data_IF_284925139332
#
_entry.id   IF_284925139332
#
_cell.length_a   1.000
_cell.length_b   1.000
_cell.length_c   1.000
_cell.angle_alpha   90.00
_cell.angle_beta   90.00
_cell.angle_gamma   90.00
#
_symmetry.space_group_name_H-M   'P 1'
#
loop_
_entity.id
_entity.type
_entity.pdbx_description
1 polymer ?
#
# COMPACT_ATOMS: atom_id res chain seq x y z
N UNK A 1 10.01 18.48 0.82
CA UNK A 1 9.33 19.33 -0.41
C UNK A 1 8.81 17.85 -1.15
N UNK A 2 7.85 17.50 -1.21
CA UNK A 2 7.42 16.32 -1.78
C UNK A 2 6.92 16.96 -3.24
N UNK A 3 7.56 16.53 -4.05
CA UNK A 3 7.25 16.79 -5.30
C UNK A 3 6.07 15.68 -6.24
N UNK A 4 4.78 15.76 -6.35
CA UNK A 4 4.07 15.05 -7.40
C UNK A 4 4.39 15.65 -8.69
N UNK A 5 5.40 14.82 -9.01
CA UNK A 5 5.43 15.48 -10.92
C UNK A 5 4.24 14.87 -11.85
N UNK A 6 3.83 15.58 -12.28
CA UNK A 6 2.80 15.63 -13.52
C UNK A 6 4.00 14.84 -14.71
N UNK A 7 3.39 14.05 -15.06
CA UNK A 7 3.80 13.24 -16.93
C UNK A 7 4.29 12.36 -16.41
N UNK A 8 3.96 11.30 -16.77
CA UNK A 8 4.33 9.71 -16.90
C UNK A 8 4.39 9.25 -18.61
N UNK A 9 5.81 9.06 -19.09
CA UNK A 9 5.40 8.40 -20.31
C UNK A 9 5.85 6.68 -20.45
N UNK A 10 4.90 6.58 -21.19
CA UNK A 10 4.77 4.91 -21.37
C UNK A 10 6.04 4.10 -21.24
N UNK A 11 5.57 2.97 -20.34
CA UNK A 11 6.29 1.60 -20.39
C UNK A 11 5.18 0.26 -20.29
N UNK A 12 5.30 -0.19 -22.07
CA UNK A 12 4.57 -1.31 -22.46
C UNK A 12 4.09 -2.70 -21.43
N UNK A 13 2.94 -2.48 -21.55
CA UNK A 13 3.12 -4.05 -20.59
C UNK A 13 2.73 -5.62 -21.24
N UNK A 14 4.13 -5.37 -21.97
CA UNK A 14 4.02 -6.93 -22.42
C UNK A 14 4.57 -7.86 -22.12
N UNK A 15 5.36 -7.80 -20.33
CA UNK A 15 6.17 -8.48 -19.67
C UNK A 15 5.54 -8.74 -18.26
N UNK A 16 4.33 -8.96 -17.90
CA UNK A 16 3.78 -9.55 -16.93
C UNK A 16 4.23 -11.15 -16.77
N UNK A 17 4.71 -11.81 -16.64
CA UNK A 17 5.08 -13.36 -16.44
C UNK A 17 4.16 -13.02 -14.52
N UNK A 18 3.03 -13.34 -14.34
CA UNK A 18 2.78 -14.14 -13.41
C UNK A 18 3.24 -15.67 -12.57
N UNK A 19 4.54 -15.00 -12.24
CA UNK A 19 5.50 -16.38 -11.55
C UNK A 19 4.81 -17.10 -10.52
N UNK A 20 4.95 -16.37 -9.68
CA UNK A 20 4.09 -16.81 -8.03
C UNK A 20 3.18 -15.53 -7.47
N UNK A 21 2.42 -16.37 -6.92
CA UNK A 21 1.66 -15.55 -6.04
C UNK A 21 1.92 -16.09 -4.69
N UNK A 22 2.50 -15.45 -3.86
CA UNK A 22 2.77 -15.86 -2.26
C UNK A 22 2.90 -17.38 -1.90
N UNK A 23 4.00 -17.84 -2.92
CA UNK A 23 4.80 -19.73 -2.43
C UNK A 23 4.06 -20.45 -3.40
N UNK A 24 3.30 -19.83 -4.27
CA UNK A 24 2.52 -21.07 -5.29
C UNK A 24 3.35 -20.42 -6.39
N UNK A 25 4.13 -21.57 -7.00
CA UNK A 25 4.71 -21.48 -8.30
C UNK A 25 3.81 -22.37 -9.20
N UNK A 26 3.50 -20.89 -10.72
CA UNK A 26 2.89 -21.11 -11.44
C UNK A 26 4.01 -21.13 -12.71
N UNK A 27 4.06 -22.51 -13.11
CA UNK A 27 4.70 -22.70 -14.15
C UNK A 27 4.29 -22.33 -15.48
N UNK A 28 4.56 -22.12 -16.56
CA UNK A 28 4.42 -21.41 -17.79
C UNK A 28 3.02 -21.52 -18.64
N UNK A 29 2.13 -21.24 -18.12
CA UNK A 29 0.81 -21.35 -18.63
C UNK A 29 0.87 -20.30 -20.25
N UNK A 30 1.34 -22.01 -21.13
CA UNK A 30 2.06 -21.33 -22.87
C UNK A 30 -0.26 -20.60 -23.07
N UNK A 31 0.31 -19.83 -23.78
CA UNK A 31 -0.71 -18.91 -24.18
C UNK A 31 -1.23 -19.53 -25.40
N UNK A 32 -0.90 -20.33 -26.06
CA UNK A 32 -1.35 -21.18 -27.73
C UNK A 32 -2.12 -22.59 -27.28
N UNK A 33 -3.26 -21.82 -27.57
CA UNK A 33 -4.52 -22.85 -27.37
C UNK A 33 -4.25 -24.21 -28.05
N UNK A 34 -4.42 -25.48 -27.38
CA UNK A 34 -4.33 -26.32 -28.07
C UNK A 34 -3.60 -27.83 -27.39
N UNK A 35 -4.24 -28.41 -26.38
CA UNK A 35 -3.64 -29.64 -26.10
C UNK A 35 -2.70 -29.93 -25.30
N UNK A 36 -3.24 -29.28 -24.00
CA UNK A 36 -1.92 -30.29 -23.32
C UNK A 36 -3.09 -30.28 -21.50
N UNK A 37 -4.49 -31.17 -21.80
CA UNK A 37 -4.76 -32.35 -21.09
C UNK A 37 -4.63 -33.70 -21.14
N UNK A 38 -3.83 -34.23 -22.07
CA UNK A 38 -3.15 -35.45 -22.72
C UNK A 38 -2.93 -36.21 -22.23
N UNK A 39 -1.77 -35.88 -20.79
CA UNK A 39 -1.28 -37.09 -20.41
C UNK A 39 -1.28 -36.90 -18.66
N UNK A 40 -2.19 -36.68 -18.12
CA UNK A 40 -2.25 -36.60 -16.71
C UNK A 40 -2.83 -38.24 -16.38
N UNK A 41 -2.42 -39.36 -15.21
CA UNK A 41 -3.09 -40.69 -15.17
C UNK A 41 -4.21 -40.02 -14.38
N UNK A 42 -5.13 -41.11 -14.38
CA UNK A 42 -6.17 -41.07 -13.50
C UNK A 42 -5.75 -40.85 -11.59
N UNK A 43 -4.65 -41.29 -10.88
CA UNK A 43 -4.59 -41.13 -10.12
C UNK A 43 -4.05 -39.28 -9.14
N UNK A 44 -3.48 -38.59 -10.57
CA UNK A 44 -3.24 -37.20 -10.29
C UNK A 44 -4.26 -36.37 -10.01
N UNK A 45 -5.56 -37.03 -11.04
CA UNK A 45 -7.05 -35.83 -10.89
C UNK A 45 -7.83 -36.34 -9.43
N UNK A 46 -7.54 -37.75 -8.94
CA UNK A 46 -8.25 -37.82 -7.88
C UNK A 46 -7.37 -37.14 -6.74
N UNK A 47 -6.33 -36.72 -6.51
CA UNK A 47 -5.40 -35.83 -5.82
C UNK A 47 -6.09 -34.69 -5.46
N UNK A 48 -5.90 -34.29 -6.71
CA UNK A 48 -6.80 -32.60 -7.09
C UNK A 48 -7.61 -32.14 -6.39
N UNK A 49 -8.67 -33.73 -7.33
CA UNK A 49 -10.33 -33.64 -6.71
C UNK A 49 -10.02 -33.56 -5.19
N UNK A 50 -9.66 -34.01 -4.31
CA UNK A 50 -9.67 -34.52 -3.23
C UNK A 50 -8.73 -33.00 -2.59
N UNK A 51 -7.88 -32.31 -3.15
CA UNK A 51 -7.17 -30.92 -2.30
C UNK A 51 -8.12 -29.75 -2.91
N UNK A 52 -8.95 -29.86 -3.98
CA UNK A 52 -10.14 -28.94 -4.44
C UNK A 52 -11.35 -28.96 -3.64
N UNK A 53 -11.49 -29.31 -2.84
CA UNK A 53 -12.72 -30.41 -2.45
C UNK A 53 -12.32 -29.73 -0.63
N UNK A 54 -11.34 -30.02 -0.31
CA UNK A 54 -10.36 -29.35 1.08
C UNK A 54 -10.54 -28.47 1.53
N UNK A 55 -9.97 -27.92 -0.41
CA UNK A 55 -9.84 -25.81 -0.45
C UNK A 55 -11.14 -25.38 -0.06
N UNK A 56 -12.09 -26.03 -0.77
CA UNK A 56 -13.19 -25.57 -1.10
C UNK A 56 -14.10 -25.44 0.40
N UNK A 57 -13.70 -26.62 1.22
CA UNK A 57 -14.66 -26.58 2.77
C UNK A 57 -13.84 -25.81 3.35
N UNK A 58 -12.46 -25.65 3.29
CA UNK A 58 -11.70 -24.58 4.01
C UNK A 58 -12.06 -23.10 3.62
N UNK A 59 -12.37 -23.00 2.18
CA UNK A 59 -12.84 -21.45 1.93
C UNK A 59 -13.84 -20.85 2.31
N UNK A 60 -15.25 -21.84 2.51
CA UNK A 60 -16.39 -21.36 3.27
C UNK A 60 -16.60 -21.31 4.60
N UNK A 61 -15.02 -21.60 5.08
CA UNK A 61 -15.28 -21.11 6.56
C UNK A 61 -14.52 -19.94 6.65
N UNK A 62 -13.29 -20.03 5.81
CA UNK A 62 -12.67 -18.79 5.59
C UNK A 62 -13.23 -17.55 5.30
N UNK A 63 -14.05 -17.89 4.33
CA UNK A 63 -15.01 -16.74 3.51
C UNK A 63 -16.34 -16.40 4.52
N UNK A 64 -16.90 -17.21 5.43
CA UNK A 64 -17.41 -16.53 6.68
C UNK A 64 -16.58 -15.86 7.12
N UNK A 65 -15.49 -16.24 7.50
CA UNK A 65 -14.70 -15.62 8.67
C UNK A 65 -14.26 -14.12 8.40
N UNK A 66 -14.31 -14.48 7.12
CA UNK A 66 -13.70 -13.16 6.54
C UNK A 66 -14.99 -11.74 5.99
N UNK A 67 -15.84 -12.69 5.77
CA UNK A 67 -17.05 -11.55 5.87
C UNK A 67 -17.45 -11.45 7.27
N UNK A 68 -17.10 -12.08 8.20
CA UNK A 68 -17.16 -11.23 9.91
C UNK A 68 -16.35 -10.23 9.94
N UNK A 69 -14.62 -10.18 9.47
CA UNK A 69 -14.11 -9.33 9.74
C UNK A 69 -13.42 -8.40 8.85
N UNK A 70 -13.86 -8.46 7.20
CA UNK A 70 -13.66 -7.92 6.81
C UNK A 70 -14.82 -6.84 5.82
N UNK A 71 -15.37 -5.86 5.66
CA UNK A 71 -16.32 -5.39 5.10
C UNK A 71 -15.13 -4.14 4.43
N UNK A 72 -15.08 -4.12 2.98
CA UNK A 72 -14.60 -2.46 2.45
C UNK A 72 -14.93 -1.37 2.56
N UNK A 73 -16.18 -1.39 3.07
CA UNK A 73 -17.17 -0.19 3.56
C UNK A 73 -16.87 -0.01 4.75
N UNK A 74 -16.44 -1.10 5.62
CA UNK A 74 -16.15 -1.28 7.42
C UNK A 74 -15.32 -0.12 7.34
N UNK A 75 -14.21 0.49 6.81
CA UNK A 75 -13.22 1.09 6.51
C UNK A 75 -13.77 2.79 6.62
N UNK A 76 -15.05 2.60 6.91
CA UNK A 76 -15.37 4.00 7.38
C UNK A 76 -14.44 4.64 7.93
N UNK A 77 -13.82 5.97 7.62
CA UNK A 77 -12.98 7.21 8.32
C UNK A 77 -13.32 7.24 9.71
N UNK A 78 -12.60 5.52 10.68
CA UNK A 78 -13.47 6.05 12.30
C UNK A 78 -13.14 7.84 12.38
N UNK A 79 -13.94 7.75 13.33
CA UNK A 79 -13.68 8.82 13.92
C UNK A 79 -12.48 9.90 13.90
N UNK A 80 -12.03 11.27 13.12
CA UNK A 80 -10.99 11.45 13.78
C UNK A 80 -10.30 11.65 15.27
N UNK A 81 -9.37 10.83 15.01
CA UNK A 81 -8.90 10.39 16.57
C UNK A 81 -9.15 12.14 17.23
N UNK A 82 -9.80 11.82 18.14
CA UNK A 82 -10.11 12.80 18.89
C UNK A 82 -8.89 13.15 19.78
N UNK A 83 -7.92 13.49 19.69
CA UNK A 83 -6.35 13.85 19.84
C UNK A 83 -5.92 14.77 18.71
N UNK A 84 -5.82 16.20 18.99
CA UNK A 84 -5.10 16.99 18.25
C UNK A 84 -3.98 17.07 18.71
N UNK A 85 -3.01 17.29 17.84
CA UNK A 85 -1.53 16.62 18.19
C UNK A 85 -1.00 17.70 19.32
N UNK A 86 -0.19 16.95 20.41
CA UNK A 86 0.68 17.92 21.13
C UNK A 86 1.51 19.33 20.84
N UNK A 87 1.92 20.27 21.49
CA UNK A 87 2.19 21.32 20.93
C UNK A 87 3.60 21.27 21.56
N UNK A 88 4.24 20.44 20.13
CA UNK A 88 6.00 20.23 19.89
C UNK A 88 7.09 21.10 20.36
N UNK A 89 6.47 22.54 19.96
CA UNK A 89 6.90 23.59 20.45
C UNK A 89 7.53 23.91 21.65
N UNK A 90 6.82 23.07 22.22
CA UNK A 90 6.73 23.35 24.13
C UNK A 90 8.00 22.33 24.24
N UNK A 91 8.14 21.62 24.13
CA UNK A 91 9.39 20.79 24.25
C UNK A 91 10.90 21.30 24.14
N UNK A 92 11.31 21.22 25.31
CA UNK A 92 12.76 22.41 24.91
C UNK A 92 14.03 20.87 24.91
N UNK A 93 13.47 19.83 25.30
CA UNK A 93 14.93 19.08 24.95
C UNK A 93 14.34 18.22 23.97
N UNK A 94 15.37 18.01 23.14
CA UNK A 94 14.85 17.65 21.80
C UNK A 94 14.78 15.65 22.04
N UNK A 95 14.90 14.66 23.18
CA UNK A 95 15.17 13.48 22.85
C UNK A 95 13.33 13.38 23.57
N UNK A 96 12.69 14.42 24.72
CA UNK A 96 11.41 14.57 24.79
C UNK A 96 10.55 15.02 23.69
N UNK A 97 10.80 15.43 23.24
CA UNK A 97 10.43 15.99 21.91
C UNK A 97 9.90 14.92 20.82
N UNK A 98 10.86 13.79 20.31
CA UNK A 98 11.07 12.89 19.68
C UNK A 98 10.73 11.51 20.52
N UNK A 99 10.56 11.55 21.46
CA UNK A 99 9.55 10.31 22.36
C UNK A 99 7.87 11.20 22.16
N UNK A 100 7.78 12.08 22.84
CA UNK A 100 6.38 12.77 22.22
C UNK A 100 5.62 12.36 20.87
N UNK A 101 6.34 12.96 19.90
CA UNK A 101 6.28 12.94 18.18
C UNK A 101 6.63 10.80 18.74
N UNK A 102 7.02 9.95 18.80
CA UNK A 102 6.59 8.21 18.54
C UNK A 102 5.56 8.17 19.11
N UNK A 103 5.03 8.39 20.82
CA UNK A 103 3.82 8.08 21.40
C UNK A 103 2.73 8.83 20.73
N UNK A 104 2.84 9.57 19.86
CA UNK A 104 1.44 10.25 20.06
C UNK A 104 1.31 9.68 18.07
N UNK A 105 2.53 9.50 16.95
CA UNK A 105 2.28 8.83 15.69
C UNK A 105 2.39 7.54 15.48
N UNK A 106 3.30 7.18 16.08
CA UNK A 106 3.09 5.64 15.76
C UNK A 106 2.01 4.46 16.19
N UNK A 107 0.97 4.52 17.22
CA UNK A 107 -0.07 3.72 16.68
C UNK A 107 -1.06 4.48 15.83
N UNK A 108 -0.83 5.27 15.01
CA UNK A 108 -1.66 5.84 13.91
C UNK A 108 -1.06 5.23 13.03
N UNK A 109 -0.13 5.06 12.62
CA UNK A 109 0.96 4.05 11.60
C UNK A 109 0.31 2.59 11.80
N UNK A 110 0.32 2.03 13.13
CA UNK A 110 0.37 0.88 13.65
C UNK A 110 -1.20 0.15 13.28
N UNK A 111 -2.28 1.18 13.45
CA UNK A 111 -3.39 1.33 13.20
C UNK A 111 -3.82 1.18 11.17
N UNK A 112 -3.25 2.07 10.78
CA UNK A 112 -3.01 2.51 9.18
C UNK A 112 -2.67 1.26 8.53
N UNK A 113 -1.66 0.62 9.23
CA UNK A 113 -0.66 -0.84 8.18
C UNK A 113 -1.82 -2.13 8.85
N UNK A 114 -2.74 -1.68 9.86
CA UNK A 114 -3.19 -2.85 10.28
C UNK A 114 -4.41 -2.82 9.42
N UNK A 115 -5.11 -1.69 9.06
CA UNK A 115 -6.13 -1.96 8.07
C UNK A 115 -5.58 -2.41 6.52
N UNK A 116 -4.34 -2.11 6.46
CA UNK A 116 -3.67 -2.34 4.86
C UNK A 116 -3.53 -4.25 5.01
N UNK A 117 -3.28 -4.59 6.29
CA UNK A 117 -3.01 -5.76 6.15
C UNK A 117 -4.07 -6.80 6.23
N UNK A 118 -5.65 -6.12 6.70
CA UNK A 118 -6.48 -6.87 6.45
C UNK A 118 -6.97 -6.65 5.01
N UNK A 119 -6.58 -5.79 4.24
CA UNK A 119 -7.49 -5.70 2.77
C UNK A 119 -6.53 -6.46 1.89
N UNK A 120 -5.31 -6.49 2.36
CA UNK A 120 -3.80 -7.87 1.24
C UNK A 120 -4.80 -8.91 2.27
N UNK A 121 -4.98 -9.82 3.51
CA UNK A 121 -5.42 -10.62 3.56
C UNK A 121 -6.65 -11.15 3.32
N UNK A 122 -7.32 -10.47 2.91
CA UNK A 122 -8.63 -10.64 1.91
C UNK A 122 -8.29 -10.93 0.29
N UNK A 123 -7.55 -10.37 -0.16
CA UNK A 123 -7.07 -10.05 -1.41
C UNK A 123 -5.92 -11.33 -2.36
N UNK A 124 -5.79 -11.80 -0.62
CA UNK A 124 -4.92 -12.90 -0.86
C UNK A 124 -5.84 -14.32 -0.90
N UNK A 125 -6.82 -13.95 -0.03
CA UNK A 125 -8.12 -15.20 -0.12
C UNK A 125 -8.57 -15.38 -1.34
N UNK A 126 -9.04 -14.44 -1.97
CA UNK A 126 -9.56 -14.07 -3.59
C UNK A 126 -8.81 -14.71 -4.40
N UNK A 127 -7.17 -14.39 -4.19
CA UNK A 127 -6.34 -15.30 -5.11
C UNK A 127 -6.37 -16.35 -5.30
N UNK A 128 -6.14 -17.53 -4.06
CA UNK A 128 -6.76 -18.46 -3.99
C UNK A 128 -7.83 -19.14 -4.35
N UNK A 129 -9.00 -18.59 -3.94
CA UNK A 129 -9.84 -18.82 -5.03
C UNK A 129 -10.12 -19.07 -6.14
N UNK A 130 -9.44 -17.98 -7.15
CA UNK A 130 -9.28 -18.02 -8.67
C UNK A 130 -8.47 -18.95 -9.20
N UNK A 131 -7.34 -19.76 -8.12
CA UNK A 131 -6.24 -20.06 -8.36
C UNK A 131 -6.63 -21.84 -8.25
N UNK A 132 -7.59 -21.88 -7.75
CA UNK A 132 -8.83 -22.52 -7.67
C UNK A 132 -9.35 -23.72 -8.61
N UNK A 133 -10.32 -22.58 -9.10
CA UNK A 133 -10.47 -22.78 -10.52
C UNK A 133 -12.21 -22.13 -9.87
N UNK A 134 -12.12 -21.16 -8.94
CA UNK A 134 -13.06 -21.01 -8.07
C UNK A 134 -13.59 -19.36 -8.45
N UNK A 135 -15.06 -19.30 -9.48
CA UNK A 135 -15.33 -17.42 -9.66
C UNK A 135 -15.33 -17.02 -8.59
N UNK A 136 -15.12 -15.38 -8.45
CA UNK A 136 -15.52 -14.77 -7.28
C UNK A 136 -17.48 -14.69 -7.74
N UNK A 137 -18.13 -14.51 -6.41
CA UNK A 137 -19.41 -14.32 -6.09
C UNK A 137 -20.02 -12.77 -6.92
N UNK A 138 -20.55 -12.28 -6.98
CA UNK A 138 -20.90 -10.64 -7.10
C UNK A 138 -20.82 -9.97 -6.31
N UNK A 139 -20.75 -10.13 -5.09
CA UNK A 139 -20.41 -9.43 -4.06
C UNK A 139 -18.72 -9.23 -3.99
N UNK A 140 -17.95 -10.17 -4.00
CA UNK A 140 -16.54 -10.35 -3.79
C UNK A 140 -15.63 -9.52 -5.32
N UNK A 141 -16.76 -9.58 -6.58
CA UNK A 141 -16.44 -9.10 -7.75
C UNK A 141 -16.70 -7.61 -7.39
N UNK A 142 -17.53 -6.99 -6.88
CA UNK A 142 -18.20 -5.67 -6.09
C UNK A 142 -17.06 -5.27 -5.13
N UNK A 143 -16.86 -5.97 -4.17
CA UNK A 143 -15.78 -5.54 -3.35
C UNK A 143 -14.70 -5.74 -4.37
N UNK A 144 -13.87 -6.18 -5.11
CA UNK A 144 -12.62 -6.13 -5.57
C UNK A 144 -12.98 -5.13 -6.80
N UNK A 145 -13.59 -4.48 -7.20
CA UNK A 145 -13.62 -3.32 -7.95
C UNK A 145 -13.43 -1.84 -6.88
N UNK A 146 -13.96 -1.77 -6.02
CA UNK A 146 -14.28 -0.89 -4.50
C UNK A 146 -12.37 -1.26 -4.42
N UNK A 147 -11.97 -2.22 -4.32
CA UNK A 147 -10.34 -2.04 -3.46
C UNK A 147 -9.74 -1.63 -5.00
N UNK A 148 -9.63 -1.54 -5.91
CA UNK A 148 -9.58 -0.82 -7.08
C UNK A 148 -9.63 0.12 -7.35
N UNK A 149 -10.86 1.02 -7.43
CA UNK A 149 -10.84 2.60 -7.34
C UNK A 149 -10.08 3.34 -5.94
N UNK A 150 -9.87 2.76 -4.92
CA UNK A 150 -8.92 2.87 -3.69
C UNK A 150 -7.96 3.31 -3.76
N UNK A 151 -7.23 2.09 -4.87
CA UNK A 151 -5.67 2.25 -5.43
C UNK A 151 -5.71 2.25 -6.73
N UNK A 152 -6.29 3.19 -7.30
CA UNK A 152 -6.42 3.52 -8.85
C UNK A 152 -5.40 2.98 -9.43
N UNK A 153 -6.44 1.60 -9.92
CA UNK A 153 -6.16 0.78 -11.03
C UNK A 153 -6.74 1.06 -12.11
N UNK A 154 -7.56 2.23 -12.28
CA UNK A 154 -8.13 2.41 -13.65
C UNK A 154 -7.63 3.93 -14.07
N UNK A 155 -6.63 4.35 -13.30
CA UNK A 155 -6.42 5.71 -13.70
C UNK A 155 -5.76 5.87 -15.15
N UNK A 156 -5.85 7.45 -15.34
CA UNK A 156 -5.33 7.63 -17.10
C UNK A 156 -4.69 7.61 -17.38
N UNK A 157 -4.35 6.73 -18.73
CA UNK A 157 -3.21 6.47 -19.44
C UNK A 157 -2.85 4.71 -18.89
N UNK A 158 -3.65 4.05 -17.96
CA UNK A 158 -3.19 2.75 -17.95
C UNK A 158 -4.30 1.74 -19.01
N UNK A 159 -3.45 0.37 -19.61
CA UNK A 159 -4.24 -0.43 -20.02
C UNK A 159 -5.92 -0.03 -19.10
N UNK A 160 -6.75 -0.23 -19.90
CA UNK A 160 -8.21 -0.77 -19.40
C UNK A 160 -7.98 -2.06 -19.49
N UNK A 161 -7.98 -2.06 -17.45
CA UNK A 161 -8.90 -3.58 -17.45
C UNK A 161 -10.02 -3.59 -17.49
N UNK A 162 -10.37 -4.74 -17.99
CA UNK A 162 -12.09 -4.75 -18.30
C UNK A 162 -12.83 -5.26 -16.99
N UNK A 163 -13.21 -3.66 -16.43
CA UNK A 163 -13.56 -3.68 -15.12
C UNK A 163 -14.88 -4.57 -14.91
N UNK A 164 -15.78 -5.05 -16.04
CA UNK A 164 -16.86 -5.91 -16.75
C UNK A 164 -16.45 -7.53 -16.34
N UNK A 165 -15.43 -8.01 -17.17
CA UNK A 165 -15.24 -8.88 -17.15
C UNK A 165 -14.89 -9.94 -15.98
N UNK A 166 -16.03 -10.81 -15.54
CA UNK A 166 -15.51 -11.39 -14.70
C UNK A 166 -14.96 -12.53 -14.46
N UNK A 167 -14.49 -13.52 -15.57
CA UNK A 167 -13.74 -14.46 -16.05
C UNK A 167 -12.54 -14.65 -15.01
N UNK A 168 -12.24 -15.68 -14.91
CA UNK A 168 -11.39 -16.01 -13.51
C UNK A 168 -10.41 -15.61 -13.87
N UNK A 169 -9.79 -15.76 -15.29
CA UNK A 169 -8.49 -14.85 -15.29
C UNK A 169 -8.00 -13.76 -15.21
N UNK A 170 -9.29 -12.99 -15.62
CA UNK A 170 -9.63 -11.71 -15.75
C UNK A 170 -9.52 -11.24 -13.94
N UNK A 171 -10.17 -11.57 -13.74
CA UNK A 171 -10.15 -11.24 -11.97
C UNK A 171 -8.78 -11.59 -11.21
N UNK A 172 -8.02 -12.83 -11.43
CA UNK A 172 -6.73 -13.10 -11.18
C UNK A 172 -5.57 -12.39 -11.24
N UNK A 173 -5.64 -11.74 -12.67
CA UNK A 173 -5.01 -10.70 -13.23
C UNK A 173 -5.02 -10.05 -12.37
N UNK A 174 -6.40 -8.47 -11.78
CA UNK A 174 -6.73 -7.76 -11.36
C UNK A 174 -6.35 -8.18 -9.66
N UNK A 175 -6.10 -9.16 -9.20
CA UNK A 175 -6.18 -9.84 -7.87
C UNK A 175 -4.44 -9.42 -7.80
N UNK A 176 -3.78 -10.17 -8.75
CA UNK A 176 -2.04 -10.19 -8.69
C UNK A 176 -1.65 -8.49 -8.77
N UNK A 177 -1.90 -7.98 -9.81
CA UNK A 177 -2.12 -6.28 -9.45
C UNK A 177 -2.04 -5.65 -8.24
N UNK A 178 -3.21 -6.12 -7.72
CA UNK A 178 -3.57 -5.44 -6.34
C UNK A 178 -2.77 -5.65 -5.33
N UNK A 179 -2.05 -7.31 -5.43
CA UNK A 179 -1.05 -7.76 -4.22
C UNK A 179 -0.04 -6.48 -4.11
N UNK A 180 0.68 -6.64 -5.35
CA UNK A 180 1.86 -5.48 -5.05
C UNK A 180 1.27 -4.22 -4.55
N UNK A 181 0.53 -3.60 -4.55
CA UNK A 181 -0.02 -2.53 -4.02
C UNK A 181 -0.34 -2.28 -2.61
N UNK A 182 -1.13 -3.02 -2.57
CA UNK A 182 -1.78 -3.39 -1.27
C UNK A 182 -1.00 -4.20 -0.27
N UNK A 183 0.20 -3.19 0.44
CA UNK A 183 0.95 -3.75 1.40
C UNK A 183 1.38 -2.23 2.70
N UNK A 184 1.89 -3.07 3.69
CA UNK A 184 2.03 -2.38 4.33
C UNK A 184 3.59 -1.59 4.38
N UNK A 185 3.38 -0.37 5.04
CA UNK A 185 4.89 0.27 4.79
C UNK A 185 5.66 0.32 6.24
N UNK A 186 6.98 0.55 6.34
CA UNK A 186 7.65 -0.54 7.73
C UNK A 186 7.37 1.30 8.50
N UNK A 187 6.90 0.94 9.64
CA UNK A 187 7.02 2.08 10.64
C UNK A 187 7.85 3.17 10.60
N UNK A 188 8.99 2.45 11.00
CA UNK A 188 10.51 3.10 10.66
C UNK A 188 10.46 4.26 9.39
N UNK A 189 9.89 3.74 8.61
CA UNK A 189 10.45 4.94 7.36
C UNK A 189 9.08 5.74 7.27
N UNK A 190 8.14 5.47 7.87
CA UNK A 190 6.75 6.90 8.21
C UNK A 190 6.94 7.57 8.80
N UNK A 191 8.17 6.97 10.24
CA UNK A 191 8.42 8.02 11.14
C UNK A 191 9.11 8.90 10.75
N UNK A 192 10.41 7.99 9.93
CA UNK A 192 11.31 8.82 9.68
C UNK A 192 11.26 10.10 8.69
N UNK A 193 10.61 10.27 7.49
CA UNK A 193 9.47 10.94 7.24
C UNK A 193 8.82 11.67 7.27
N UNK A 194 7.72 11.75 8.07
CA UNK A 194 6.81 12.22 9.20
C UNK A 194 8.02 13.65 10.01
N UNK A 195 8.75 12.86 10.56
CA UNK A 195 9.73 13.52 11.20
C UNK A 195 10.30 14.69 10.75
N UNK A 196 10.96 14.09 9.48
CA UNK A 196 12.13 14.81 8.39
C UNK A 196 10.34 16.02 7.86
N UNK A 197 9.68 15.91 7.39
CA UNK A 197 9.10 16.98 6.38
C UNK A 197 8.04 17.73 7.37
N UNK A 198 7.99 17.29 8.57
CA UNK A 198 7.33 18.19 9.46
C UNK A 198 8.09 18.68 11.02
N UNK A 199 9.59 18.80 10.41
CA UNK A 199 10.39 19.41 11.84
C UNK A 199 9.66 18.32 13.30
N UNK A 200 9.76 16.98 13.15
CA UNK A 200 9.07 17.22 14.22
C UNK A 200 7.97 17.56 14.79
N UNK A 201 6.66 17.21 13.51
CA UNK A 201 5.63 17.84 14.15
C UNK A 201 5.15 19.56 14.47
N UNK A 202 6.64 20.09 14.13
CA UNK A 202 6.23 21.87 14.54
C UNK A 202 6.08 22.60 13.48
N UNK A 203 6.22 22.18 11.95
CA UNK A 203 5.90 22.98 11.09
C UNK A 203 4.48 23.33 10.90
N UNK A 204 4.10 24.75 10.41
CA UNK A 204 3.26 25.20 9.96
C UNK A 204 2.18 24.21 9.44
N UNK A 205 2.39 23.48 8.39
CA UNK A 205 1.33 22.52 7.97
C UNK A 205 1.07 21.35 8.40
N UNK A 206 2.23 20.82 9.62
CA UNK A 206 1.77 19.86 10.78
C UNK A 206 0.68 20.55 12.14
N UNK A 207 1.27 21.61 12.16
CA UNK A 207 0.36 22.29 13.32
C UNK A 207 -0.98 23.10 13.11
N UNK A 208 -1.18 23.18 11.56
CA UNK A 208 -2.58 24.05 10.65
C UNK A 208 -3.15 23.16 10.40
N UNK A 209 -2.80 22.15 9.39
CA UNK A 209 -3.25 21.42 8.05
C UNK A 209 -2.74 19.66 8.79
N UNK A 210 -2.72 19.20 10.12
CA UNK A 210 -2.56 17.87 10.49
C UNK A 210 -1.74 17.10 9.07
N UNK A 211 -0.95 17.56 8.62
CA UNK A 211 -0.11 17.50 7.45
C UNK A 211 1.55 16.86 7.57
N UNK A 212 1.69 16.07 7.73
CA UNK A 212 3.08 15.42 8.99
C UNK A 212 4.12 15.22 7.68
N UNK A 213 3.80 15.06 6.47
CA UNK A 213 4.50 14.33 5.33
C UNK A 213 4.75 15.32 4.38
N UNK A 214 4.25 16.78 4.29
CA UNK A 214 4.13 17.64 3.24
C UNK A 214 3.66 17.52 2.31
N UNK A 215 2.48 16.94 2.18
CA UNK A 215 1.92 15.99 0.74
C UNK A 215 1.06 17.37 0.08
N UNK A 216 1.22 17.45 -1.08
CA UNK A 216 0.88 18.47 -2.09
C UNK A 216 -0.85 17.84 -2.66
N UNK A 217 -1.62 19.30 -2.91
CA UNK A 217 -2.44 19.56 -3.62
C UNK A 217 -2.73 20.17 -4.67
N UNK A 218 -3.68 20.38 -5.67
CA UNK A 218 -3.77 20.76 -6.61
C UNK A 218 -4.59 21.29 -6.99
N UNK A 219 -5.55 21.65 -6.46
CA UNK A 219 -7.13 22.74 -6.59
C UNK A 219 -7.09 23.57 -5.26
N UNK A 220 -7.59 24.86 -6.11
CA UNK A 220 -8.24 26.22 -4.66
C UNK A 220 -9.10 25.50 -3.76
N UNK A 221 -7.93 25.80 -2.30
CA UNK A 221 -8.45 25.58 -1.06
C UNK A 221 -8.47 24.42 -0.82
N UNK A 222 -7.43 23.62 -1.15
CA UNK A 222 -7.42 22.24 -0.85
C UNK A 222 -6.58 22.19 0.39
N UNK A 223 -5.89 23.33 0.56
CA UNK A 223 -5.06 23.00 1.85
C UNK A 223 -4.28 24.41 2.34
N UNK A 224 -3.20 24.19 2.58
CA UNK A 224 -2.09 25.90 2.89
C UNK A 224 -1.41 26.20 2.01
N UNK A 225 -1.29 27.58 1.81
CA UNK A 225 -0.69 28.03 0.84
C UNK A 225 0.85 28.01 0.92
N UNK A 226 2.10 27.72 0.49
CA UNK A 226 3.20 27.99 1.16
C UNK A 226 3.45 29.25 1.05
N UNK A 227 4.30 30.18 1.73
CA UNK A 227 4.60 31.03 2.17
C UNK A 227 5.50 31.75 1.17
N UNK A 228 6.28 30.47 0.49
CA UNK A 228 7.50 30.74 -0.62
C UNK A 228 7.18 30.18 -1.48
N UNK A 229 5.81 30.25 -2.18
CA UNK A 229 5.46 29.87 -3.10
C UNK A 229 5.99 30.62 -4.60
N UNK A 230 6.47 29.82 -5.29
CA UNK A 230 7.07 30.19 -6.66
C UNK A 230 5.87 30.99 -7.36
N UNK A 231 5.69 31.88 -7.77
CA UNK A 231 4.95 32.67 -8.73
C UNK A 231 4.92 31.72 -10.24
N UNK A 232 3.18 31.69 -10.26
CA UNK A 232 3.10 30.61 -11.37
C UNK A 232 2.92 29.34 -11.10
N UNK A 233 2.98 28.87 -9.67
CA UNK A 233 2.52 27.69 -8.85
C UNK A 233 1.08 27.75 -8.29
N UNK A 234 0.63 26.64 -8.55
CA UNK A 234 -1.20 26.89 -7.86
C UNK A 234 -1.16 26.01 -6.69
N UNK A 235 0.02 25.30 -6.80
CA UNK A 235 -0.53 23.82 -5.66
C UNK A 235 -0.32 24.57 -4.21
N UNK A 236 -1.19 23.86 -3.56
CA UNK A 236 -1.27 24.00 -1.93
C UNK A 236 -1.01 22.71 -0.78
N UNK A 237 -0.49 22.68 -0.04
CA UNK A 237 0.16 21.54 1.07
C UNK A 237 -1.40 21.57 1.83
N UNK A 238 -1.52 20.28 1.53
CA UNK A 238 -2.77 19.73 1.59
C UNK A 238 -3.20 20.00 3.36
N UNK A 239 -4.57 20.11 3.67
CA UNK A 239 -4.97 20.07 5.06
C UNK A 239 -6.06 18.66 4.94
N UNK A 240 -5.85 18.07 6.25
CA UNK A 240 -6.50 16.86 7.29
C UNK A 240 -7.11 17.58 8.21
N UNK A 241 -8.27 16.10 8.19
CA UNK A 241 -9.43 16.43 9.53
C UNK A 241 -8.55 16.07 10.51
N UNK A 242 -7.89 15.08 10.63
CA UNK A 242 -6.96 14.46 11.43
C UNK A 242 -5.15 14.06 10.62
N UNK A 243 -4.48 14.14 12.20
CA UNK A 243 -3.00 13.48 11.53
C UNK A 243 -3.22 11.71 11.23
N UNK A 244 -4.09 10.83 11.99
CA UNK A 244 -4.16 9.81 11.12
C UNK A 244 -5.13 9.53 10.11
N UNK A 245 -5.86 10.76 9.54
CA UNK A 245 -6.03 10.62 8.10
C UNK A 245 -5.22 10.91 7.08
N UNK A 246 -4.31 11.94 7.39
CA UNK A 246 -2.75 12.16 6.44
C UNK A 246 -2.01 10.66 6.57
N UNK A 247 -1.89 10.13 7.91
CA UNK A 247 -0.85 8.89 7.49
C UNK A 247 -1.97 7.79 6.90
N UNK A 248 -3.38 7.61 6.82
CA UNK A 248 -3.83 6.88 5.72
C UNK A 248 -3.55 7.35 4.28
N UNK A 249 -3.53 8.55 4.46
CA UNK A 249 -3.53 9.06 2.50
C UNK A 249 -2.24 8.84 2.19
N UNK A 250 -0.62 9.16 3.17
CA UNK A 250 0.32 8.97 2.57
C UNK A 250 0.91 7.51 2.74
N UNK A 251 0.35 6.37 3.11
CA UNK A 251 0.40 4.94 2.88
C UNK A 251 -0.28 4.53 2.05
N UNK A 252 -1.47 5.09 1.21
CA UNK A 252 -2.17 5.24 0.14
C UNK A 252 -1.32 5.51 -1.10
N UNK A 253 -0.78 6.85 -0.76
CA UNK A 253 -0.16 7.59 -1.61
C UNK A 253 1.27 6.58 -2.42
N UNK A 254 2.42 5.85 -1.29
CA UNK A 254 2.87 5.11 -1.43
C UNK A 254 2.68 4.11 -2.06
N UNK A 255 1.73 3.39 -2.07
CA UNK A 255 0.53 2.02 -2.44
C UNK A 255 0.07 2.59 -3.93
N UNK A 256 -0.02 3.57 -4.25
CA UNK A 256 -0.60 4.24 -5.61
C UNK A 256 -0.17 4.61 -6.54
N UNK A 257 0.59 5.75 -5.65
CA UNK A 257 1.40 6.72 -6.66
C UNK A 257 2.69 6.18 -7.59
N UNK A 258 2.67 6.58 -8.96
CA UNK A 258 3.45 6.02 -9.69
C UNK A 258 5.01 5.79 -9.24
N UNK A 259 5.36 7.50 -8.86
CA UNK A 259 6.68 7.92 -8.57
C UNK A 259 7.41 6.67 -7.31
N UNK A 260 6.58 6.05 -6.38
CA UNK A 260 6.85 5.03 -5.88
C UNK A 260 6.77 3.26 -6.42
N UNK A 261 6.93 2.86 -7.47
CA UNK A 261 7.47 1.60 -8.25
C UNK A 261 8.28 1.12 -7.70
N UNK A 262 9.35 1.71 -7.39
CA UNK A 262 10.76 0.80 -7.06
C UNK A 262 10.66 0.69 -6.05
N UNK A 263 9.99 1.32 -4.68
CA UNK A 263 9.77 1.04 -3.76
C UNK A 263 8.74 -0.34 -3.36
N UNK A 264 7.42 -0.34 -4.23
CA UNK A 264 6.28 -1.28 -3.88
C UNK A 264 7.67 -2.74 -4.93
N UNK A 265 8.20 -2.46 -5.44
CA UNK A 265 9.53 -3.47 -5.93
C UNK A 265 10.11 -4.42 -5.25
N UNK A 266 10.84 -3.35 -4.39
CA UNK A 266 11.39 -3.96 -3.37
C UNK A 266 11.10 -4.31 -2.39
N UNK A 267 9.78 -4.32 -1.84
CA UNK A 267 8.89 -4.88 -1.05
C UNK A 267 8.37 -6.26 -1.22
N UNK A 268 8.03 -6.32 -2.61
CA UNK A 268 7.53 -7.06 -3.37
C UNK A 268 8.42 -8.27 -3.39
N UNK A 269 9.88 -7.97 -3.55
CA UNK A 269 11.46 -8.73 -3.80
C UNK A 269 11.31 -9.17 -2.56
N UNK A 270 11.38 -8.44 -1.21
CA UNK A 270 11.58 -9.07 -0.04
C UNK A 270 10.68 -10.14 0.42
N UNK A 271 9.27 -9.59 0.19
CA UNK A 271 8.39 -10.76 0.51
C UNK A 271 8.70 -12.01 -0.18
N UNK A 272 9.15 -12.32 -1.42
CA UNK A 272 9.29 -13.44 -2.04
C UNK A 272 10.81 -14.11 -1.68
N UNK A 273 11.75 -13.51 -1.20
CA UNK A 273 12.93 -14.00 -0.44
C UNK A 273 12.41 -14.32 0.92
N UNK A 274 11.09 -14.30 1.78
CA UNK A 274 10.71 -14.36 2.98
C UNK A 274 11.35 -13.31 3.93
N UNK A 275 11.91 -12.40 3.28
CA UNK A 275 12.86 -11.55 4.13
C UNK A 275 11.78 -10.50 4.55
N UNK A 276 11.80 -9.61 5.63
CA UNK A 276 11.55 -8.47 6.34
C UNK A 276 11.68 -7.65 5.62
N UNK A 277 11.03 -6.69 4.86
CA UNK A 277 11.30 -5.27 4.42
C UNK A 277 11.16 -4.15 5.65
N UNK A 278 12.61 -3.88 5.31
CA UNK A 278 12.81 -2.58 7.00
C UNK A 278 12.44 -1.65 5.98
N UNK A 279 12.52 -0.37 6.66
CA UNK A 279 12.06 0.60 6.27
C UNK A 279 13.73 1.49 5.51
N UNK A 280 14.45 1.07 6.05
CA UNK A 280 15.79 1.38 5.59
C UNK A 280 16.38 0.85 3.91
N UNK A 281 15.25 -0.61 3.70
CA UNK A 281 15.68 -0.82 2.07
C UNK A 281 14.32 -0.46 1.20
N UNK A 282 13.91 0.00 2.16
CA UNK A 282 12.58 0.35 1.15
C UNK A 282 12.75 2.24 0.83
N UNK A 283 13.79 2.90 1.62
CA UNK A 283 13.92 4.10 1.50
C UNK A 283 14.96 4.33 0.21
N UNK A 284 15.42 3.29 -0.31
CA UNK A 284 16.23 3.27 -2.19
C UNK A 284 14.91 3.28 -2.64
N UNK A 285 13.75 2.60 -2.74
CA UNK A 285 12.49 3.16 -3.38
C UNK A 285 11.90 4.78 -3.54
N UNK A 286 12.81 5.84 -3.22
CA UNK A 286 12.49 6.96 -2.59
C UNK A 286 12.80 7.99 -3.50
N UNK A 287 14.06 7.78 -4.55
CA UNK A 287 14.16 8.93 -5.19
C UNK A 287 13.46 10.07 -5.71
N UNK A 288 12.40 9.50 -6.41
CA UNK A 288 11.48 10.56 -6.63
C UNK A 288 10.46 10.91 -5.51
N UNK A 289 10.79 10.88 -4.46
CA UNK A 289 9.94 11.56 -3.08
C UNK A 289 10.64 12.58 -3.20
N UNK A 290 11.43 13.72 -3.42
CA UNK A 290 12.36 14.66 -3.38
C UNK A 290 13.04 15.18 -4.68
N UNK A 291 13.43 16.34 -4.85
CA UNK A 291 14.65 16.88 -5.97
C UNK A 291 15.59 16.26 -5.23
N UNK A 292 15.67 16.33 -4.32
CA UNK A 292 17.11 16.09 -3.74
C UNK A 292 17.94 14.45 -4.19
N UNK A 293 16.96 13.41 -4.44
CA UNK A 293 16.87 12.34 -4.80
C UNK A 293 17.94 11.68 -4.09
N UNK A 294 18.84 10.89 -4.49
CA UNK A 294 19.92 10.08 -3.57
C UNK A 294 20.07 10.91 -2.17
N UNK A 295 20.58 11.88 -2.05
CA UNK A 295 20.72 12.10 -0.81
C UNK A 295 19.44 12.79 0.18
N UNK A 296 18.38 12.74 -0.12
CA UNK A 296 17.22 12.85 0.46
C UNK A 296 17.07 10.67 1.11
N UNK A 297 17.37 10.07 0.16
CA UNK A 297 17.50 8.69 0.50
C UNK A 297 18.13 8.75 1.75
N UNK A 298 19.46 9.05 1.62
CA UNK A 298 20.31 8.63 2.61
C UNK A 298 20.45 9.57 3.81
N UNK A 299 19.05 10.34 3.99
CA UNK A 299 18.94 11.58 5.33
C UNK A 299 17.83 10.85 5.80
N UNK A 300 16.96 9.88 5.03
CA UNK A 300 16.10 9.05 5.76
C UNK A 300 16.47 7.76 6.27
N UNK A 301 16.96 7.18 5.62
CA UNK A 301 18.16 6.36 6.08
C UNK A 301 18.84 6.21 7.14
N UNK A 302 19.62 7.21 7.31
CA UNK A 302 20.30 8.20 8.25
C UNK A 302 19.68 8.19 9.65
N UNK A 303 18.54 8.82 9.35
CA UNK A 303 17.30 9.16 10.10
C UNK A 303 16.81 7.54 11.24
N UNK A 304 16.36 6.72 10.32
CA UNK A 304 15.95 5.66 10.87
C UNK A 304 17.28 4.63 11.62
N UNK A 305 18.11 4.77 10.68
CA UNK A 305 19.48 4.21 12.03
C UNK A 305 19.76 5.24 13.15
N UNK A 306 20.21 6.28 12.90
CA UNK A 306 20.51 7.14 14.30
C UNK A 306 19.41 6.90 15.53
N UNK A 307 18.56 7.50 15.20
CA UNK A 307 16.91 6.99 16.21
C UNK A 307 16.48 6.03 16.51
N UNK A 308 17.35 4.45 15.98
CA UNK A 308 16.62 2.98 16.37
C UNK A 308 15.25 3.11 15.79
N UNK A 309 14.64 3.72 14.92
CA UNK A 309 13.35 3.76 14.25
C UNK A 309 13.01 2.41 14.21
N UNK A 310 13.87 1.30 13.58
CA UNK A 310 13.03 -0.40 13.28
C UNK A 310 12.40 -1.10 14.67
N UNK A 311 12.93 -0.29 15.48
CA UNK A 311 12.26 -1.18 17.27
C UNK A 311 10.38 -0.76 17.24
N UNK A 312 10.10 0.78 15.88
CA UNK A 312 8.63 0.48 15.48
C UNK A 312 8.49 -0.60 14.73
N UNK A 313 8.88 -1.18 13.51
CA UNK A 313 8.49 -1.93 12.56
C UNK A 313 8.36 -3.16 13.33
N UNK A 314 6.55 -3.33 12.92
CA UNK A 314 6.17 -4.41 13.31
C UNK A 314 5.66 -5.69 12.36
N UNK A 315 5.90 -6.52 12.70
CA UNK A 315 5.33 -8.12 11.71
C UNK A 315 4.13 -8.06 11.39
N UNK A 316 3.48 -8.31 10.57
CA UNK A 316 2.11 -8.07 9.76
C UNK A 316 2.07 -9.37 9.10
N UNK A 317 1.05 -10.67 9.85
CA UNK A 317 0.85 -11.72 9.16
C UNK A 317 -0.32 -11.30 8.45
N UNK A 318 -0.77 -11.38 7.11
CA UNK A 318 -1.58 -11.25 6.24
C UNK A 318 -1.95 -12.80 4.92
#
# INVERSE_FOLDING_TARGET
>A
MVICLGNSTDIALNDIAVTKIDGLVIDRVSLNGQSAFSAMSDSSIEVTSQAVQKLSASADTTSTLLRAAYHPDSVRLGNASRYSPPDFNRYLDSSEKKEAFYNYLVPMIHKANQEVTQERAWLNAMGHLLLAGVPLTASQFQALSRVEKRYDLGGRGRAKIDSEDRSILASARRVGVLIKRVDVVPASLIVAQAAKESGWGTSRFATQGNNFFGIWCFYQGCGLTPLQRTEGFTHEVATFESVEQGVRYYVRTINTHSAYNDLRQLRADARRSDEQSSGELLADGLLRYSERGLAYVREVQSMIRHNNLQRFTRVYSA
#
